data_IF_491122124294
#
_entry.id   IF_491122124294
#
_cell.length_a   1.000
_cell.length_b   1.000
_cell.length_c   1.000
_cell.angle_alpha   90.00
_cell.angle_beta   90.00
_cell.angle_gamma   90.00
#
_symmetry.space_group_name_H-M   'P 1'
#
loop_
_entity.id
_entity.type
_entity.pdbx_description
1 polymer ?
#
# COMPACT_ATOMS: atom_id res chain seq x y z
N UNK A 1 -6.49 6.05 -6.42
CA UNK A 1 -5.86 5.94 -5.28
C UNK A 1 -6.50 5.32 -4.13
N UNK A 2 -5.41 5.40 -3.09
CA UNK A 2 -5.93 4.15 -2.15
C UNK A 2 -7.19 5.24 -1.31
N UNK A 3 -7.40 6.53 -1.01
CA UNK A 3 -8.72 7.19 -0.56
C UNK A 3 -10.06 6.58 -1.17
N UNK A 4 -9.65 5.58 -2.02
CA UNK A 4 -11.28 5.38 -2.69
C UNK A 4 -11.67 3.66 -1.83
N UNK A 5 -10.50 3.08 -1.15
CA UNK A 5 -10.98 2.04 -0.31
C UNK A 5 -10.89 2.48 0.90
N UNK A 6 -10.51 4.17 1.44
CA UNK A 6 -10.80 4.70 2.76
C UNK A 6 -11.67 4.28 3.87
N UNK A 7 -12.74 3.00 3.59
CA UNK A 7 -13.59 2.83 4.45
C UNK A 7 -12.77 1.30 4.86
N UNK A 8 -11.75 0.59 4.36
CA UNK A 8 -11.37 -0.69 4.65
C UNK A 8 -9.78 -0.32 4.69
N UNK A 9 -9.08 0.59 4.47
CA UNK A 9 -7.58 0.91 4.61
C UNK A 9 -7.77 2.20 5.66
N UNK A 10 -6.35 2.08 6.40
CA UNK A 10 -5.42 3.16 7.02
C UNK A 10 -4.37 3.39 6.49
N UNK A 11 -4.42 4.58 6.33
CA UNK A 11 -3.12 4.82 5.39
C UNK A 11 -2.02 5.58 6.44
N UNK A 12 -0.87 5.21 7.03
CA UNK A 12 0.14 5.46 8.18
C UNK A 12 1.32 6.25 7.02
N UNK A 13 1.64 7.30 7.14
CA UNK A 13 2.97 7.38 6.78
C UNK A 13 3.99 7.52 8.24
N UNK A 14 5.55 7.24 6.99
CA UNK A 14 6.90 7.39 8.27
C UNK A 14 8.35 7.11 7.55
N UNK A 15 9.16 7.70 8.14
CA UNK A 15 10.37 7.81 7.62
C UNK A 15 10.77 6.59 8.29
N UNK A 16 11.77 5.65 6.64
CA UNK A 16 12.75 4.42 6.94
C UNK A 16 13.96 5.06 7.42
N UNK A 17 14.24 4.10 8.84
CA UNK A 17 15.70 4.50 9.67
C UNK A 17 16.91 4.31 8.31
N UNK A 18 16.74 2.85 7.94
CA UNK A 18 17.47 1.84 7.52
C UNK A 18 17.73 2.44 5.75
N UNK A 19 16.93 3.53 4.87
CA UNK A 19 16.80 3.79 3.64
C UNK A 19 16.09 4.72 3.73
N UNK A 20 16.66 5.84 4.42
CA UNK A 20 16.36 7.29 4.12
C UNK A 20 15.97 8.12 2.55
N UNK A 21 16.86 7.40 1.90
CA UNK A 21 16.81 8.19 0.80
C UNK A 21 16.01 7.33 -0.56
N UNK A 22 15.07 6.22 -0.07
CA UNK A 22 14.10 5.70 -0.60
C UNK A 22 12.88 5.58 -0.07
N UNK A 23 12.30 5.55 -1.25
CA UNK A 23 10.33 5.66 -1.22
C UNK A 23 10.07 4.22 -1.03
N UNK A 24 9.33 3.94 0.00
CA UNK A 24 9.02 2.35 0.78
C UNK A 24 7.53 2.91 0.83
N UNK A 25 6.79 1.66 0.43
CA UNK A 25 5.22 1.80 0.35
C UNK A 25 5.00 -0.19 0.37
N UNK A 26 3.81 0.15 1.25
CA UNK A 26 3.29 -1.29 1.63
C UNK A 26 1.73 -1.48 2.06
N UNK A 27 1.17 -2.45 1.37
CA UNK A 27 -0.08 -3.04 2.00
C UNK A 27 0.29 -4.17 2.62
N UNK A 28 -0.25 -3.72 4.22
CA UNK A 28 -0.32 -4.52 5.25
C UNK A 28 -1.77 -5.33 5.73
N UNK A 29 -1.57 -6.66 5.41
CA UNK A 29 -3.04 -6.98 5.69
C UNK A 29 -3.33 -7.79 7.15
N UNK A 30 -4.36 -7.28 8.04
CA UNK A 30 -5.01 -7.32 9.11
C UNK A 30 -3.73 -8.69 9.86
N UNK A 31 -3.52 -9.60 9.34
CA UNK A 31 -2.35 -10.72 9.79
C UNK A 31 -1.46 -10.13 9.94
N UNK A 32 -0.72 -9.06 9.44
CA UNK A 32 0.71 -8.70 9.61
C UNK A 32 1.41 -9.07 7.99
N UNK A 33 0.91 -9.99 7.49
CA UNK A 33 1.19 -10.26 6.05
C UNK A 33 1.26 -9.46 5.19
N UNK A 34 2.38 -8.94 4.44
CA UNK A 34 2.31 -8.14 3.18
C UNK A 34 1.53 -8.76 2.14
N UNK A 35 0.72 -8.05 1.64
CA UNK A 35 -0.30 -8.39 0.00
C UNK A 35 0.59 -7.60 -1.32
N UNK A 36 0.94 -6.33 -0.99
CA UNK A 36 2.22 -5.92 -2.11
C UNK A 36 2.92 -4.64 -1.04
N UNK A 37 4.12 -4.76 -2.09
CA UNK A 37 5.09 -3.78 -1.31
C UNK A 37 5.76 -3.05 -2.82
N UNK A 38 6.67 -1.84 -2.21
CA UNK A 38 7.31 -1.26 -3.58
C UNK A 38 8.33 -0.27 -3.10
N UNK A 39 9.64 -0.25 -4.07
CA UNK A 39 11.04 0.04 -3.26
C UNK A 39 11.30 1.13 -4.46
N UNK A 40 11.02 2.64 -4.58
CA UNK A 40 11.37 3.64 -5.57
C UNK A 40 10.09 4.01 -5.94
N UNK A 41 10.60 4.08 -7.49
CA UNK A 41 8.42 4.60 -7.98
C UNK A 41 7.80 3.83 -7.28
N UNK A 42 6.63 4.30 -7.43
CA UNK A 42 5.05 3.54 -6.95
C UNK A 42 4.58 3.90 -8.50
N UNK A 43 4.29 2.36 -8.92
CA UNK A 43 3.70 2.31 -10.31
C UNK A 43 2.10 2.21 -9.33
N UNK A 44 1.29 3.14 -10.10
CA UNK A 44 -0.21 2.96 -9.55
C UNK A 44 -1.34 1.76 -10.22
N UNK A 45 -1.03 1.14 -11.13
CA UNK A 45 -1.86 0.46 -11.16
C UNK A 45 -1.35 -0.73 -10.97
N UNK A 46 -0.28 -1.26 -10.50
CA UNK A 46 0.13 -2.34 -9.25
C UNK A 46 -0.46 -2.15 -8.09
N UNK A 47 -0.32 -1.23 -7.66
CA UNK A 47 -1.12 -1.02 -6.17
C UNK A 47 -2.44 -0.99 -6.14
N UNK A 48 -3.27 -0.39 -7.04
CA UNK A 48 -4.77 -0.95 -7.43
C UNK A 48 -5.00 -2.02 -8.00
N UNK A 49 -4.67 -2.75 -8.23
CA UNK A 49 -4.40 -4.41 -8.86
C UNK A 49 -4.63 -5.09 -7.34
N UNK A 50 -3.44 -4.65 -6.77
CA UNK A 50 -3.30 -5.75 -5.37
C UNK A 50 -4.29 -5.31 -4.13
N UNK A 51 -4.94 -3.75 -4.25
CA UNK A 51 -6.35 -3.62 -3.59
C UNK A 51 -7.23 -4.08 -3.77
N UNK A 52 -7.86 -4.21 -5.10
CA UNK A 52 -8.99 -4.56 -6.00
C UNK A 52 -9.04 -6.09 -5.45
N UNK A 53 -7.46 -6.91 -5.46
CA UNK A 53 -7.61 -8.44 -5.14
C UNK A 53 -7.97 -8.45 -3.89
N UNK A 54 -6.85 -7.60 -2.72
CA UNK A 54 -7.27 -8.06 -1.34
C UNK A 54 -8.31 -7.71 -0.83
N UNK A 55 -8.79 -6.57 -1.61
CA UNK A 55 -10.31 -5.55 -0.43
C UNK A 55 -11.50 -5.95 -1.40
N UNK A 56 -11.46 -6.07 -2.73
CA UNK A 56 -12.32 -6.16 -3.58
C UNK A 56 -12.50 -4.91 -4.12
N UNK A 57 -13.16 -4.68 -5.09
CA UNK A 57 -13.56 -2.86 -5.64
C UNK A 57 -13.46 -1.74 -5.24
N UNK A 58 -13.08 -0.50 -5.38
CA UNK A 58 -13.14 0.40 -4.89
C UNK A 58 -14.84 1.08 -4.62
N UNK A 59 -15.02 1.63 -3.94
CA UNK A 59 -16.41 2.16 -3.45
C UNK A 59 -16.84 3.27 -2.67
#
# INVERSE_FOLDING_TARGET
>A
MAAEWGSRVRVETARPLAFPDQRLAALVRPDGYLAWASVGELDENDLREAMTTWLGPAG
#
